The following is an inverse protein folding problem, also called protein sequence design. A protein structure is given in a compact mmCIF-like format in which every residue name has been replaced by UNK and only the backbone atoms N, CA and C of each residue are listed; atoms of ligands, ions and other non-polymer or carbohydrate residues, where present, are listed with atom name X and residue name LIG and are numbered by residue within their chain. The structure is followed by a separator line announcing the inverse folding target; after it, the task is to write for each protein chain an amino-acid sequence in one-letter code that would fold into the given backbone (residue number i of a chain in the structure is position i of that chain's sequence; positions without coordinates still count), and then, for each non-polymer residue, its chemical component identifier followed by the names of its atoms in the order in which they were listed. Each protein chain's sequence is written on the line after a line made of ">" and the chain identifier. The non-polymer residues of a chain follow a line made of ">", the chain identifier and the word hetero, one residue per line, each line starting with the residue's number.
data_IF_772677616787
#
_entry.id   IF_772677616787
#
_cell.length_a   1.000
_cell.length_b   1.000
_cell.length_c   1.000
_cell.angle_alpha   90.00
_cell.angle_beta   90.00
_cell.angle_gamma   90.00
#
_symmetry.space_group_name_H-M   'P 1'
#
loop_
_entity.id
_entity.type
_entity.pdbx_description
1 polymer ?
#
# COMPACT_ATOMS: atom_id res chain seq x y z
N UNK A 1 7.75 24.57 -20.50
CA UNK A 1 7.07 23.34 -20.77
C UNK A 1 7.48 21.92 -19.90
N UNK A 2 8.46 22.07 -20.16
CA UNK A 2 8.96 20.95 -19.08
C UNK A 2 8.85 21.14 -17.69
N UNK A 3 8.61 22.30 -16.52
CA UNK A 3 8.27 22.29 -15.32
C UNK A 3 6.71 22.14 -15.24
N UNK A 4 5.90 22.32 -16.59
CA UNK A 4 4.32 22.29 -16.03
C UNK A 4 4.19 20.68 -16.16
N UNK A 5 5.15 19.98 -16.84
CA UNK A 5 5.27 18.29 -17.10
C UNK A 5 5.40 18.01 -15.75
N UNK A 6 6.42 18.26 -15.06
CA UNK A 6 7.04 17.69 -13.80
C UNK A 6 5.74 18.03 -12.66
N UNK A 7 4.95 19.12 -12.98
CA UNK A 7 3.98 19.43 -12.10
C UNK A 7 3.17 18.48 -11.82
N UNK A 8 2.85 18.10 -12.92
CA UNK A 8 1.68 17.28 -13.95
C UNK A 8 1.72 15.81 -13.00
N UNK A 9 3.06 15.44 -13.29
CA UNK A 9 3.54 13.96 -13.06
C UNK A 9 3.63 13.95 -11.25
N UNK A 10 3.96 14.89 -10.76
CA UNK A 10 4.27 15.00 -8.85
C UNK A 10 2.92 14.82 -8.78
N UNK A 11 1.93 15.80 -9.08
CA UNK A 11 0.09 16.06 -9.08
C UNK A 11 -0.11 14.21 -8.93
N UNK A 12 0.14 13.36 -10.16
CA UNK A 12 -0.23 12.29 -9.83
C UNK A 12 0.24 11.54 -8.98
N UNK A 13 1.29 11.26 -9.05
CA UNK A 13 2.03 10.71 -7.60
C UNK A 13 1.74 11.02 -6.50
N UNK A 14 1.25 12.04 -5.92
CA UNK A 14 0.42 12.46 -4.66
C UNK A 14 -1.25 11.96 -4.58
N UNK A 15 -1.94 11.70 -5.71
CA UNK A 15 -3.01 11.29 -5.76
C UNK A 15 -2.35 10.17 -5.73
N UNK A 16 -1.83 8.82 -6.56
CA UNK A 16 -1.98 8.15 -6.26
C UNK A 16 -1.19 7.37 -4.73
N UNK A 17 -0.28 8.29 -4.49
CA UNK A 17 -0.55 8.11 -3.24
C UNK A 17 -1.28 7.80 -1.72
N UNK A 18 -2.14 8.83 -2.59
CA UNK A 18 -3.33 8.99 -1.45
C UNK A 18 -4.33 7.57 -1.76
N UNK A 19 -4.66 6.88 -2.98
CA UNK A 19 -4.90 6.07 -3.15
C UNK A 19 -4.56 4.32 -2.52
N UNK A 20 -3.52 4.49 -1.76
CA UNK A 20 -2.72 3.52 -1.22
C UNK A 20 -3.48 3.18 -0.20
N UNK A 21 -3.82 4.59 0.93
CA UNK A 21 -4.33 4.51 2.03
C UNK A 21 -6.15 4.08 1.52
N UNK A 22 -6.61 4.59 0.70
CA UNK A 22 -8.20 4.12 0.26
C UNK A 22 -8.03 2.47 -0.01
N UNK A 23 -6.60 1.94 -0.87
CA UNK A 23 -6.64 0.35 -0.61
C UNK A 23 -6.46 -0.60 0.31
N UNK A 24 -5.22 0.48 1.19
CA UNK A 24 -5.22 -0.28 2.53
C UNK A 24 -6.43 -0.23 3.66
N UNK A 25 -7.29 0.50 4.07
CA UNK A 25 -8.61 0.68 4.31
C UNK A 25 -9.50 -0.62 3.19
N UNK A 26 -9.62 -0.54 2.48
CA UNK A 26 -10.43 -1.52 1.64
C UNK A 26 -10.27 -3.02 2.36
N UNK A 27 -8.37 -3.08 1.95
CA UNK A 27 -7.90 -4.43 2.62
C UNK A 27 -8.19 -4.99 3.84
N UNK A 28 -8.32 -4.07 4.73
CA UNK A 28 -8.56 -4.38 5.87
C UNK A 28 -10.08 -4.56 6.46
N UNK A 29 -10.89 -4.10 5.66
CA UNK A 29 -12.12 -4.32 5.50
C UNK A 29 -13.01 -5.98 4.49
N UNK A 30 -11.91 -6.25 3.70
CA UNK A 30 -11.99 -7.60 3.46
C UNK A 30 -11.21 -8.83 4.53
N UNK A 31 -10.38 -8.13 4.93
CA UNK A 31 -9.67 -8.87 5.74
C UNK A 31 -10.63 -9.43 7.46
N UNK A 32 -11.07 -8.47 7.54
CA UNK A 32 -12.32 -8.56 8.50
C UNK A 32 -13.93 -9.36 8.17
N UNK A 33 -13.79 -9.04 7.59
CA UNK A 33 -14.67 -10.31 6.94
C UNK A 33 -14.52 -11.61 6.52
N UNK A 34 -13.41 -11.71 5.91
CA UNK A 34 -12.98 -13.16 5.66
C UNK A 34 -12.55 -13.72 6.95
N UNK A 35 -12.11 -13.07 8.02
CA UNK A 35 -11.89 -13.65 9.28
C UNK A 35 -13.14 -13.93 10.47
N UNK A 36 -13.82 -12.66 10.45
CA UNK A 36 -15.40 -13.10 10.22
C UNK A 36 -16.01 -14.18 10.35
N UNK A 37 -16.30 -14.34 8.67
CA UNK A 37 -16.23 -16.22 7.86
C UNK A 37 -16.14 -17.14 8.24
N UNK A 38 -14.57 -17.07 8.30
CA UNK A 38 -13.99 -18.45 9.16
C UNK A 38 -14.30 -18.49 10.59
N UNK A 39 -14.08 -17.25 11.32
CA UNK A 39 -14.33 -17.82 12.91
C UNK A 39 -15.89 -18.56 12.66
N UNK A 40 -17.06 -17.64 11.91
CA UNK A 40 -18.09 -18.16 12.17
C UNK A 40 -18.28 -19.78 11.47
N UNK A 41 -17.82 -20.57 10.64
CA UNK A 41 -17.46 -21.60 10.05
C UNK A 41 -16.54 -22.57 10.66
N UNK A 42 -16.14 -22.12 11.53
CA UNK A 42 -15.00 -22.58 12.70
C UNK A 42 -14.06 -24.18 11.95
N UNK A 43 -14.21 -25.41 12.59
CA UNK A 43 -14.07 -26.81 12.13
C UNK A 43 -15.03 -27.46 11.11
N UNK A 44 -15.37 -26.89 9.73
CA UNK A 44 -16.35 -27.28 9.03
C UNK A 44 -15.40 -28.88 8.67
N UNK A 45 -14.61 -29.06 8.77
CA UNK A 45 -13.78 -30.59 8.12
C UNK A 45 -14.93 -31.73 9.28
N UNK A 46 -15.02 -31.34 10.36
CA UNK A 46 -15.30 -32.36 11.29
C UNK A 46 -13.91 -33.08 12.21
N UNK A 47 -14.81 -33.83 12.89
CA UNK A 47 -14.05 -34.03 14.01
C UNK A 47 -13.75 -36.18 13.73
N UNK A 48 -13.57 -36.56 12.73
CA UNK A 48 -13.85 -37.69 12.40
C UNK A 48 -11.99 -37.81 11.96
N UNK A 49 -11.34 -39.19 11.73
CA UNK A 49 -10.12 -39.60 11.50
C UNK A 49 -9.78 -38.64 10.48
N UNK A 50 -10.45 -38.40 9.38
CA UNK A 50 -9.98 -38.12 7.79
C UNK A 50 -10.10 -36.33 8.65
N UNK A 51 -11.58 -35.60 8.64
CA UNK A 51 -11.01 -34.20 9.66
C UNK A 51 -10.42 -33.50 10.16
N UNK A 52 -9.80 -34.70 11.13
CA UNK A 52 -8.30 -34.45 11.71
C UNK A 52 -7.04 -33.93 11.11
N UNK A 53 -7.19 -35.10 10.35
CA UNK A 53 -6.14 -35.29 9.38
C UNK A 53 -5.93 -34.46 8.29
N UNK A 54 -7.49 -33.86 7.69
CA UNK A 54 -7.30 -32.36 6.95
C UNK A 54 -6.70 -31.09 7.70
N UNK A 55 -7.41 -31.39 9.07
CA UNK A 55 -7.43 -30.14 10.15
C UNK A 55 -5.95 -29.71 10.35
N UNK A 56 -5.37 -31.10 10.11
CA UNK A 56 -3.98 -30.91 10.54
C UNK A 56 -2.27 -30.59 9.37
N UNK A 57 -3.34 -30.87 8.35
CA UNK A 57 -2.94 -30.24 6.89
C UNK A 57 -2.71 -29.43 6.78
N UNK A 58 -3.75 -28.30 6.83
CA UNK A 58 -4.62 -26.70 6.37
C UNK A 58 -4.47 -26.21 7.52
N UNK A 59 -4.55 -26.70 8.70
CA UNK A 59 -5.26 -25.53 9.73
C UNK A 59 -3.96 -24.58 10.03
N UNK A 60 -2.62 -24.98 9.80
CA UNK A 60 -1.04 -24.29 9.82
C UNK A 60 -1.19 -23.61 9.17
N UNK A 61 -1.13 -23.79 7.54
CA UNK A 61 -0.48 -23.58 6.66
C UNK A 61 -1.85 -22.05 6.38
N UNK A 62 -2.72 -22.57 6.76
CA UNK A 62 -3.99 -21.26 6.73
C UNK A 62 -3.98 -20.38 7.00
N UNK A 63 -3.28 -20.95 8.75
CA UNK A 63 -2.94 -19.76 9.99
C UNK A 63 -2.28 -18.72 9.65
N UNK A 64 -0.81 -19.35 9.14
CA UNK A 64 0.39 -18.64 8.18
C UNK A 64 -0.30 -17.78 7.03
N UNK A 65 -0.85 -18.24 6.15
CA UNK A 65 -1.36 -17.40 5.07
C UNK A 65 -2.07 -16.63 5.17
N UNK A 66 -2.96 -16.61 6.30
CA UNK A 66 -3.69 -15.08 6.68
C UNK A 66 -3.05 -14.38 7.58
N UNK A 67 -1.90 -14.70 8.27
CA UNK A 67 -0.90 -13.45 9.03
C UNK A 67 -0.27 -12.84 7.80
N UNK A 68 0.40 -13.65 6.88
CA UNK A 68 0.57 -13.02 5.91
C UNK A 68 0.17 -11.73 5.12
N UNK A 69 -1.50 -11.96 4.78
CA UNK A 69 -2.26 -11.77 4.29
C UNK A 69 -2.78 -10.23 5.02
N UNK A 70 -2.52 -10.35 6.80
CA UNK A 70 -3.31 -9.60 7.39
C UNK A 70 -1.72 -8.45 7.49
N UNK A 71 -0.90 -8.82 6.91
CA UNK A 71 0.04 -7.31 7.04
C UNK A 71 -0.23 -6.56 5.54
N UNK A 72 -1.16 -7.39 4.90
CA UNK A 72 -1.37 -6.38 3.60
C UNK A 72 -1.63 -5.18 3.76
N UNK A 73 -2.55 -4.43 4.70
CA UNK A 73 -3.01 -3.32 4.73
C UNK A 73 -1.96 -2.47 5.17
N UNK A 74 -1.26 -2.73 6.41
CA UNK A 74 0.13 -1.87 6.75
C UNK A 74 1.19 -1.73 5.84
N UNK A 75 1.07 -2.80 4.83
CA UNK A 75 2.12 -2.80 3.96
C UNK A 75 1.39 -1.81 2.61
N UNK A 76 0.32 -1.77 2.40
CA UNK A 76 0.04 -0.93 1.71
C UNK A 76 0.10 0.78 1.67
N UNK A 77 -0.11 0.86 3.18
CA UNK A 77 -0.26 2.41 3.74
C UNK A 77 1.03 2.79 3.58
N UNK A 78 2.01 1.91 4.39
CA UNK A 78 3.58 2.01 4.25
C UNK A 78 3.70 2.83 2.76
N UNK A 79 3.27 1.77 1.74
CA UNK A 79 4.05 2.19 0.18
C UNK A 79 3.29 3.62 0.06
N UNK A 80 1.44 3.74 0.24
CA UNK A 80 1.38 4.96 0.19
C UNK A 80 2.01 5.95 0.93
N UNK A 81 2.20 6.01 1.91
CA UNK A 81 3.40 7.10 3.01
C UNK A 81 4.83 7.36 2.06
N UNK A 82 5.84 6.28 1.60
CA UNK A 82 6.57 6.58 1.40
C UNK A 82 6.75 7.25 -0.19
N UNK A 83 5.22 6.85 -1.04
CA UNK A 83 5.00 7.63 -2.34
C UNK A 83 4.86 9.13 -1.91
N UNK A 84 4.11 9.02 -1.13
CA UNK A 84 3.81 10.40 -1.02
C UNK A 84 5.03 11.35 -0.32
N UNK A 85 6.00 11.13 0.41
CA UNK A 85 6.75 11.63 1.00
C UNK A 85 8.12 11.71 -0.04
N UNK A 86 8.22 10.74 -1.56
CA UNK A 86 8.78 10.98 -2.73
C UNK A 86 7.88 11.96 -3.81
N UNK A 87 6.50 12.28 -3.17
CA UNK A 87 5.93 13.08 -4.47
C UNK A 87 6.90 14.91 -3.65
N UNK A 88 6.30 14.92 -2.71
CA UNK A 88 7.00 16.06 -1.62
C UNK A 88 8.66 16.31 -2.25
N UNK A 89 9.07 15.34 -1.85
CA UNK A 89 10.85 15.74 -2.10
C UNK A 89 10.97 15.87 -4.02
N UNK A 90 10.16 15.29 -4.58
CA UNK A 90 10.22 15.54 -5.99
C UNK A 90 9.94 16.93 -6.09
N UNK A 91 9.22 17.52 -5.29
CA UNK A 91 8.03 18.97 -5.96
C UNK A 91 9.51 19.76 -5.36
N UNK A 92 10.04 19.46 -3.88
CA UNK A 92 11.14 20.24 -3.38
C UNK A 92 12.36 20.99 -4.31
N UNK A 93 12.90 19.29 -4.91
CA UNK A 93 13.73 19.36 -5.61
C UNK A 93 13.18 19.95 -7.00
N UNK A 94 12.65 19.85 -7.56
CA UNK A 94 11.95 20.91 -9.06
C UNK A 94 12.39 22.19 -7.85
N UNK A 95 11.71 22.41 -7.16
CA UNK A 95 11.56 24.17 -7.05
C UNK A 95 13.04 24.69 -6.73
N UNK A 96 13.71 24.00 -6.13
CA UNK A 96 15.08 24.47 -5.72
C UNK A 96 16.17 24.22 -6.98
N UNK A 97 15.75 23.80 -8.04
CA UNK A 97 16.29 23.59 -9.27
C UNK A 97 15.76 24.89 -10.22
N UNK A 98 14.51 24.97 -9.79
CA UNK A 98 14.02 26.07 -10.92
C UNK A 98 14.81 27.35 -10.39
N UNK A 99 14.91 27.70 -9.05
CA UNK A 99 15.55 28.71 -8.49
C UNK A 99 16.75 28.68 -8.77
N UNK A 100 17.85 28.01 -8.82
CA UNK A 100 18.97 27.72 -9.38
C UNK A 100 19.08 28.14 -10.99
N UNK A 101 18.58 27.49 -11.61
CA UNK A 101 18.06 27.94 -13.33
C UNK A 101 18.05 29.86 -13.13
N UNK A 102 17.14 29.97 -12.32
CA UNK A 102 16.74 31.49 -12.71
C UNK A 102 17.92 32.44 -12.28
N UNK A 103 18.26 32.24 -10.80
CA UNK A 103 19.60 32.88 -10.60
C UNK A 103 20.90 32.64 -11.62
N UNK A 104 21.29 31.16 -12.27
CA UNK A 104 22.03 31.45 -13.29
C UNK A 104 21.50 32.23 -14.28
N UNK A 105 20.40 32.30 -14.60
CA UNK A 105 20.03 33.25 -15.79
C UNK A 105 20.48 35.00 -15.44
N UNK A 106 20.01 35.27 -14.15
CA UNK A 106 20.20 36.43 -14.17
C UNK A 106 21.17 37.07 -13.77
N UNK A 107 22.50 36.12 -13.32
CA UNK A 107 24.07 36.09 -13.57
C UNK A 107 24.72 36.57 -15.34
N UNK A 108 23.61 35.61 -15.74
CA UNK A 108 24.63 35.74 -17.16
C UNK A 108 23.58 37.09 -18.01
N UNK A 109 22.67 37.43 -17.66
CA UNK A 109 21.54 38.90 -18.13
C UNK A 109 22.09 40.10 -17.65
#
# INVERSE_FOLDING_TARGET
>A
MSSHGFTTDTEVLAVRARAFAGLSDRADGILGALNETLGTHGDCWGSDAAGQAFARSHVEPAGATLTDIGLLPDGLRDVGVRLGDSAVTYAESELAGGDTVRAAGTELG
#
